data_IF_661784753647
#
_entry.id   IF_661784753647
#
_cell.length_a   1.000
_cell.length_b   1.000
_cell.length_c   1.000
_cell.angle_alpha   90.00
_cell.angle_beta   90.00
_cell.angle_gamma   90.00
#
_symmetry.space_group_name_H-M   'P 1'
#
loop_
_entity.id
_entity.type
_entity.pdbx_description
1 polymer ?
#
# COMPACT_ATOMS: atom_id res chain seq x y z
N UNK A 1 -6.62 9.01 0.14
CA UNK A 1 -6.36 8.11 1.49
C UNK A 1 -7.61 6.87 1.97
N UNK A 2 -8.80 7.68 2.58
CA UNK A 2 -9.81 6.78 3.48
C UNK A 2 -10.60 5.67 2.45
N UNK A 3 -10.40 6.30 1.04
CA UNK A 3 -10.96 5.35 -0.06
C UNK A 3 -10.23 4.01 -0.17
N UNK A 4 -9.01 4.10 -0.42
CA UNK A 4 -7.87 3.17 -0.83
C UNK A 4 -7.86 2.18 0.71
N UNK A 5 -7.90 2.84 2.09
CA UNK A 5 -7.41 2.12 2.68
C UNK A 5 -8.88 0.78 3.07
N UNK A 6 -9.99 1.62 2.49
CA UNK A 6 -11.34 0.82 3.06
C UNK A 6 -11.10 -0.61 1.71
N UNK A 7 -10.49 -0.31 0.71
CA UNK A 7 -10.86 -1.17 -0.27
C UNK A 7 -9.72 -2.12 0.34
N UNK A 8 -8.46 -1.82 0.70
CA UNK A 8 -7.42 -2.69 0.92
C UNK A 8 -7.92 -3.52 1.88
N UNK A 9 -8.97 -3.05 3.45
CA UNK A 9 -9.28 -3.55 4.34
C UNK A 9 -10.25 -4.85 3.80
N UNK A 10 -11.66 -4.49 3.08
CA UNK A 10 -12.00 -5.59 2.28
C UNK A 10 -11.48 -7.00 2.32
N UNK A 11 -9.83 -6.92 1.79
CA UNK A 11 -9.05 -8.09 1.34
C UNK A 11 -7.91 -9.00 2.30
N UNK A 12 -8.28 -7.69 3.76
CA UNK A 12 -7.17 -8.06 4.57
C UNK A 12 -6.28 -7.91 4.76
N UNK A 13 -6.16 -6.45 3.85
CA UNK A 13 -4.79 -5.64 3.68
C UNK A 13 -4.78 -4.13 4.31
N UNK A 14 -3.82 -4.15 4.95
CA UNK A 14 -3.52 -2.59 5.60
C UNK A 14 -2.55 -1.39 4.98
N UNK A 15 -2.92 -0.61 4.64
CA UNK A 15 -2.13 0.48 3.66
C UNK A 15 -1.26 1.48 5.02
N UNK A 16 0.44 0.64 5.02
CA UNK A 16 1.09 1.49 5.92
C UNK A 16 1.51 3.31 5.02
N UNK A 17 2.07 4.04 5.97
CA UNK A 17 2.08 5.22 5.61
C UNK A 17 3.78 5.57 6.64
N UNK A 18 4.52 6.01 6.04
CA UNK A 18 5.53 6.70 6.34
C UNK A 18 5.63 8.11 6.26
N UNK A 19 4.92 9.32 7.61
CA UNK A 19 4.93 10.41 7.93
C UNK A 19 6.13 11.08 7.20
N UNK A 20 7.10 10.55 7.67
CA UNK A 20 8.86 11.03 7.64
C UNK A 20 8.72 11.09 6.03
N UNK A 21 8.87 10.27 5.08
CA UNK A 21 9.04 9.68 3.84
C UNK A 21 8.31 10.73 3.38
N UNK A 22 6.49 11.09 3.56
CA UNK A 22 6.06 12.28 2.67
C UNK A 22 6.38 13.73 3.35
N UNK A 23 6.39 13.83 4.40
CA UNK A 23 7.22 15.16 4.70
C UNK A 23 8.45 15.43 3.96
N UNK A 24 9.49 15.00 3.58
CA UNK A 24 10.78 15.04 3.08
C UNK A 24 10.38 14.94 1.46
N UNK A 25 9.25 14.94 1.00
CA UNK A 25 8.92 15.11 -0.02
C UNK A 25 9.65 14.30 -1.35
N UNK A 26 10.01 12.86 -0.69
CA UNK A 26 10.14 12.13 -1.44
C UNK A 26 8.90 11.26 -1.96
N UNK A 27 9.36 10.74 -3.18
CA UNK A 27 7.74 9.82 -4.11
C UNK A 27 7.77 8.66 -3.62
N UNK A 28 6.59 8.22 -2.74
CA UNK A 28 7.04 7.18 -2.27
C UNK A 28 5.94 7.42 -0.64
N UNK A 29 6.37 7.01 0.16
CA UNK A 29 5.78 6.84 1.61
C UNK A 29 4.98 5.91 2.01
N UNK A 30 4.79 4.68 1.06
CA UNK A 30 3.64 3.67 1.65
C UNK A 30 3.81 2.51 1.01
N UNK A 31 3.33 2.09 1.92
CA UNK A 31 3.69 0.37 1.52
C UNK A 31 2.35 -0.90 2.03
N UNK A 32 2.20 -1.98 1.29
CA UNK A 32 0.73 -2.60 1.79
C UNK A 32 1.62 -3.62 2.48
N UNK A 33 1.01 -4.22 3.79
CA UNK A 33 0.95 -4.75 4.64
C UNK A 33 -0.33 -6.41 4.81
N UNK A 34 -0.20 -7.35 4.72
CA UNK A 34 -1.05 -8.54 4.73
C UNK A 34 -1.45 -8.60 5.99
N UNK A 35 -2.87 -8.70 6.79
CA UNK A 35 -3.01 -8.63 8.36
C UNK A 35 -3.02 -9.92 8.69
N UNK A 36 -3.38 -11.26 7.86
CA UNK A 36 -2.72 -12.09 8.43
C UNK A 36 -1.25 -12.39 8.95
N UNK A 37 -0.50 -12.48 8.16
CA UNK A 37 1.20 -12.49 8.11
C UNK A 37 1.67 -11.65 8.99
N UNK A 38 1.11 -10.49 8.79
CA UNK A 38 1.94 -9.09 9.01
C UNK A 38 3.14 -8.89 8.11
N UNK A 39 3.00 -9.44 7.15
CA UNK A 39 4.36 -8.85 6.31
C UNK A 39 4.01 -8.07 5.77
N UNK A 40 4.57 -6.85 5.02
CA UNK A 40 4.84 -6.06 4.05
C UNK A 40 5.02 -6.95 2.69
N UNK A 41 3.49 -6.67 2.31
CA UNK A 41 3.93 -7.39 0.76
C UNK A 41 3.79 -6.84 -0.79
N UNK A 42 4.17 -5.44 -0.47
CA UNK A 42 3.92 -4.21 -1.73
C UNK A 42 4.76 -2.84 -1.26
N UNK A 43 5.85 -2.35 -1.73
CA UNK A 43 6.04 -0.75 -1.94
C UNK A 43 6.83 -0.92 -0.23
N UNK A 44 8.00 -2.19 0.01
CA UNK A 44 9.05 -2.01 0.66
C UNK A 44 10.51 -2.09 0.00
N UNK A 45 10.62 -2.26 -1.15
CA UNK A 45 11.67 -2.12 -2.23
C UNK A 45 11.72 -1.04 -3.15
N UNK A 46 12.68 -0.94 -3.64
CA UNK A 46 14.26 -1.18 -3.17
C UNK A 46 14.51 -0.66 -1.57
N UNK A 47 13.93 0.57 -0.97
CA UNK A 47 13.51 1.02 0.25
C UNK A 47 12.61 0.51 0.77
N UNK A 48 11.99 1.09 2.24
CA UNK A 48 10.55 0.30 3.17
C UNK A 48 10.07 2.11 2.73
N UNK A 49 9.05 1.49 2.39
CA UNK A 49 8.08 2.82 2.17
C UNK A 49 8.35 3.56 0.68
N UNK A 50 8.93 2.80 -0.05
CA UNK A 50 9.10 2.94 -1.47
C UNK A 50 7.73 3.45 -2.74
N UNK A 51 6.66 2.69 -2.47
CA UNK A 51 5.33 2.82 -3.21
C UNK A 51 4.59 4.03 -3.29
N UNK A 52 4.69 4.98 -4.26
CA UNK A 52 3.47 5.89 -4.02
C UNK A 52 1.90 5.27 -3.87
N UNK A 53 1.04 6.41 -3.78
CA UNK A 53 -0.53 6.34 -3.90
C UNK A 53 -1.10 5.60 -5.64
N UNK A 54 -0.61 5.95 -6.47
CA UNK A 54 -0.80 5.29 -7.56
C UNK A 54 -0.48 3.78 -7.66
N UNK A 55 1.27 3.61 -7.10
CA UNK A 55 1.32 2.42 -7.35
C UNK A 55 0.17 1.16 -6.22
N UNK A 56 0.40 1.60 -5.18
CA UNK A 56 -0.51 1.24 -4.53
C UNK A 56 -2.13 0.70 -4.95
N UNK A 57 -2.67 2.03 -5.59
CA UNK A 57 -3.47 1.69 -6.32
C UNK A 57 -4.08 0.57 -7.72
N UNK A 58 -2.77 0.92 -8.53
CA UNK A 58 -2.85 -0.40 -9.30
C UNK A 58 -2.13 -1.45 -9.01
N UNK A 59 -1.93 -1.97 -7.80
CA UNK A 59 -1.17 -3.16 -7.24
C UNK A 59 -2.49 -3.66 -6.72
N UNK A 60 -3.71 -2.67 -5.90
CA UNK A 60 -4.62 -3.47 -5.28
C UNK A 60 -5.90 -3.53 -6.39
N UNK A 61 -5.90 -2.61 -7.19
CA UNK A 61 -6.69 -3.13 -8.49
C UNK A 61 -6.33 -4.45 -9.58
N UNK A 62 -4.83 -4.94 -9.28
CA UNK A 62 -4.55 -6.31 -9.87
C UNK A 62 -4.56 -7.58 -9.27
N UNK A 63 -4.51 -7.28 -8.04
CA UNK A 63 -4.42 -8.18 -7.39
C UNK A 63 -5.62 -8.39 -6.48
N UNK A 64 -6.98 -7.45 -6.53
CA UNK A 64 -7.88 -7.72 -5.48
C UNK A 64 -9.12 -7.55 -6.28
N UNK A 65 -9.00 -7.34 -8.14
CA UNK A 65 -9.79 -7.62 -8.87
C UNK A 65 -11.02 -8.87 -8.46
N UNK A 66 -12.07 -8.77 -8.21
CA UNK A 66 -13.45 -9.73 -8.59
C UNK A 66 -13.17 -10.06 -9.66
N UNK A 67 -12.48 -11.48 -10.19
CA UNK A 67 -12.95 -12.33 -11.62
C UNK A 67 -14.40 -11.86 -11.96
N UNK A 68 -14.45 -11.16 -12.77
CA UNK A 68 -15.50 -10.77 -13.19
C UNK A 68 -16.60 -11.84 -13.85
#
# INVERSE_FOLDING_TARGET
MRRLKRLAARYGLTILTDEKMKVLGHAGGHAVRDDESFKVIYGNEPKPFSASLEDIESWLEANTAPEE
#
